data_IF_941854775658
#
_entry.id   IF_941854775658
#
_cell.length_a   1.000
_cell.length_b   1.000
_cell.length_c   1.000
_cell.angle_alpha   90.00
_cell.angle_beta   90.00
_cell.angle_gamma   90.00
#
_symmetry.space_group_name_H-M   'P 1'
#
loop_
_entity.id
_entity.type
_entity.pdbx_description
1 polymer ?
#
# COMPACT_ATOMS: atom_id res chain seq x y z
N UNK A 1 6.77 -10.09 14.91
CA UNK A 1 6.75 -10.17 13.39
C UNK A 1 7.34 -9.13 13.10
N UNK A 2 8.25 -8.44 11.99
CA UNK A 2 8.50 -7.76 11.60
C UNK A 2 7.51 -6.13 10.89
N UNK A 3 7.86 -4.75 10.62
CA UNK A 3 6.80 -4.32 9.66
C UNK A 3 6.87 -5.05 8.23
N UNK A 4 7.07 -5.57 7.42
CA UNK A 4 7.46 -6.04 6.53
C UNK A 4 6.44 -7.42 6.24
N UNK A 5 6.32 -7.85 7.45
CA UNK A 5 5.36 -9.26 7.28
C UNK A 5 3.28 -8.82 7.53
N UNK A 6 3.21 -7.77 8.17
CA UNK A 6 1.96 -7.25 8.11
C UNK A 6 1.39 -6.26 6.90
N UNK A 7 2.85 -6.08 6.11
CA UNK A 7 2.83 -5.09 5.08
C UNK A 7 1.89 -6.53 3.65
N UNK A 8 2.97 -7.63 3.75
CA UNK A 8 2.54 -8.81 2.87
C UNK A 8 0.97 -9.39 3.17
N UNK A 9 0.26 -8.97 4.06
CA UNK A 9 -0.93 -9.74 4.58
C UNK A 9 -1.75 -8.37 4.06
N UNK A 10 -1.83 -7.00 4.29
CA UNK A 10 -2.39 -6.24 3.84
C UNK A 10 -2.41 -6.13 2.35
N UNK A 11 -1.05 -6.51 1.54
CA UNK A 11 -1.75 -6.81 0.30
C UNK A 11 -2.61 -8.01 -0.09
N UNK A 12 -2.67 -8.87 0.56
CA UNK A 12 -3.17 -10.09 0.12
C UNK A 12 -4.35 -9.64 1.16
N UNK A 13 -5.06 -8.85 1.34
CA UNK A 13 -6.28 -8.42 1.88
C UNK A 13 -6.92 -7.92 0.71
N UNK A 14 -6.38 -7.00 0.29
CA UNK A 14 -6.68 -5.99 -1.00
C UNK A 14 -6.59 -6.89 -2.12
N UNK A 15 -6.43 -8.48 -2.17
CA UNK A 15 -6.06 -9.31 -3.65
C UNK A 15 -4.98 -9.22 -4.22
N UNK A 16 -3.79 -8.35 -3.56
CA UNK A 16 -3.02 -8.48 -4.51
C UNK A 16 -1.74 -9.28 -4.21
N UNK A 17 -1.73 -10.09 -4.63
CA UNK A 17 -1.11 -11.16 -4.54
C UNK A 17 0.48 -11.40 -5.17
N UNK A 18 0.81 -10.19 -5.85
CA UNK A 18 2.05 -9.62 -6.75
C UNK A 18 2.20 -8.63 -6.15
N UNK A 19 3.42 -9.00 -5.24
CA UNK A 19 4.60 -7.96 -5.05
C UNK A 19 5.08 -6.44 -6.16
N UNK A 20 5.11 -5.43 -5.55
CA UNK A 20 4.79 -3.82 -6.70
C UNK A 20 6.40 -4.05 -6.63
N UNK A 21 6.49 -3.81 -7.93
CA UNK A 21 8.18 -3.94 -8.65
C UNK A 21 8.68 -2.85 -8.18
N UNK A 22 7.62 -1.31 -7.97
CA UNK A 22 7.91 -0.08 -7.99
C UNK A 22 7.16 0.71 -7.14
N UNK A 23 7.31 1.70 -6.65
CA UNK A 23 6.46 2.51 -5.98
C UNK A 23 4.90 2.75 -6.99
N UNK A 24 5.67 3.48 -7.76
CA UNK A 24 4.61 3.56 -8.93
C UNK A 24 3.60 2.57 -9.47
N UNK A 25 3.83 1.47 -9.16
CA UNK A 25 3.19 0.10 -9.27
C UNK A 25 2.20 -0.01 -8.45
N UNK A 26 2.62 0.65 -6.95
CA UNK A 26 2.18 0.09 -5.45
C UNK A 26 1.13 1.19 -5.84
N UNK A 27 1.35 2.59 -6.37
CA UNK A 27 0.21 3.66 -6.13
C UNK A 27 -0.75 3.27 -7.27
N UNK A 28 -0.26 2.60 -8.27
CA UNK A 28 -1.43 2.31 -9.43
C UNK A 28 -2.47 1.47 -8.96
N UNK A 29 -1.95 0.26 -8.22
CA UNK A 29 -2.68 -0.50 -7.35
C UNK A 29 -3.64 -0.51 -6.41
N UNK A 30 -3.00 0.71 -5.50
CA UNK A 30 -4.07 1.49 -4.41
C UNK A 30 -5.24 2.25 -5.30
N UNK A 31 -4.53 3.24 -6.26
CA UNK A 31 -5.80 3.75 -6.70
C UNK A 31 -7.29 2.87 -7.95
N UNK A 32 -6.16 1.06 -8.00
CA UNK A 32 -7.40 0.15 -8.60
C UNK A 32 -8.37 -0.50 -7.78
N UNK A 33 -7.54 -0.39 -6.21
CA UNK A 33 -8.37 -0.86 -5.04
C UNK A 33 -9.49 -0.16 -5.00
N UNK A 34 -9.55 1.74 -5.36
CA UNK A 34 -10.08 2.44 -4.78
C UNK A 34 -11.65 1.84 -4.42
N UNK A 35 -12.19 2.65 -3.19
CA UNK A 35 -13.52 1.95 -2.38
C UNK A 35 -14.68 2.66 -3.51
N UNK A 36 -14.66 3.07 -4.42
CA UNK A 36 -15.93 3.85 -5.13
C UNK A 36 -16.32 2.69 -5.58
N UNK A 37 -15.70 0.97 -6.09
CA UNK A 37 -16.39 0.39 -6.92
C UNK A 37 -17.28 -0.64 -6.18
N UNK A 38 -16.76 -0.83 -4.80
CA UNK A 38 -17.31 -1.80 -3.69
C UNK A 38 -17.13 -1.06 -2.08
N UNK A 39 -18.15 -1.73 -1.13
CA UNK A 39 -18.01 -0.87 0.41
C UNK A 39 -16.58 -1.99 0.58
N UNK A 40 -15.57 -1.56 1.63
CA UNK A 40 -14.73 -2.00 1.85
C UNK A 40 -15.27 -2.71 3.70
N UNK A 41 -14.49 -3.34 3.52
CA UNK A 41 -14.56 -4.10 4.95
C UNK A 41 -13.65 -3.78 6.13
N UNK A 42 -13.93 -3.24 7.35
CA UNK A 42 -13.05 -3.07 8.02
C UNK A 42 -11.76 -3.58 8.27
N UNK A 43 -11.40 -4.74 7.63
CA UNK A 43 -10.21 -5.23 7.34
C UNK A 43 -9.41 -4.87 6.03
N UNK A 44 -10.64 -4.46 4.85
CA UNK A 44 -9.77 -4.17 3.75
C UNK A 44 -9.21 -2.76 4.00
N UNK A 45 -10.02 -2.17 4.54
CA UNK A 45 -9.73 -0.44 4.86
C UNK A 45 -8.62 -0.25 6.12
N UNK A 46 -8.12 -0.95 6.76
CA UNK A 46 -7.29 -1.12 7.97
C UNK A 46 -5.60 -1.91 6.96
N UNK A 47 -6.49 -2.78 6.19
CA UNK A 47 -5.26 -3.19 5.12
C UNK A 47 -4.60 -1.92 3.97
N UNK A 48 -5.57 -1.50 3.68
CA UNK A 48 -5.42 -0.28 2.39
C UNK A 48 -4.16 1.07 3.27
N UNK A 49 -5.21 1.47 4.36
CA UNK A 49 -4.45 2.45 4.91
C UNK A 49 -2.87 2.15 5.67
N UNK A 50 -2.28 0.47 5.79
CA UNK A 50 -1.14 0.14 6.13
C UNK A 50 -0.57 0.59 4.47
N UNK A 51 -0.85 0.07 3.39
CA UNK A 51 -0.23 0.30 2.54
C UNK A 51 0.26 1.25 1.74
N UNK A 52 -0.85 2.14 2.48
CA UNK A 52 -0.76 4.09 2.22
C UNK A 52 0.28 4.46 3.16
N UNK A 53 0.74 3.99 4.02
CA UNK A 53 1.43 4.37 5.16
C UNK A 53 3.37 4.03 4.50
N UNK A 54 3.18 2.92 3.67
CA UNK A 54 4.40 2.23 3.54
C UNK A 54 4.72 3.02 1.92
N UNK A 55 3.47 3.69 1.36
CA UNK A 55 3.67 4.93 0.26
C UNK A 55 4.27 5.83 0.53
N UNK A 56 3.73 6.51 1.94
CA UNK A 56 4.19 8.01 2.34
C UNK A 56 5.58 7.78 2.63
N UNK A 57 6.18 6.76 3.98
CA UNK A 57 7.36 6.22 4.43
C UNK A 57 8.06 6.22 3.37
N UNK A 58 7.97 5.83 2.23
CA UNK A 58 8.83 6.01 0.46
C UNK A 58 8.57 7.12 0.25
N UNK A 59 7.83 8.29 0.75
CA UNK A 59 8.06 9.35 0.36
C UNK A 59 8.94 10.32 0.84
N UNK A 60 9.24 9.97 1.97
CA UNK A 60 10.51 11.23 2.41
C UNK A 60 11.59 10.11 2.24
N UNK A 61 12.03 9.02 1.91
CA UNK A 61 13.08 8.74 1.28
C UNK A 61 13.61 8.94 -0.30
N UNK A 62 12.77 9.41 -1.21
CA UNK A 62 12.41 9.83 -2.30
C UNK A 62 12.13 11.68 -2.01
N UNK A 63 12.90 11.76 -0.95
CA UNK A 63 12.98 13.66 -1.01
C UNK A 63 14.54 13.73 -1.56
N UNK A 64 14.81 14.10 -2.63
CA UNK A 64 16.64 15.01 -2.59
C UNK A 64 16.68 15.42 -1.35
N UNK A 65 17.75 15.02 -1.18
CA UNK A 65 18.55 16.06 0.28
C UNK A 65 19.08 17.28 -1.09
N UNK A 66 18.28 17.93 -1.08
CA UNK A 66 18.17 19.71 -1.58
C UNK A 66 19.83 19.94 -0.80
N UNK A 67 20.72 20.11 -1.81
CA UNK A 67 22.11 20.57 -1.68
C UNK A 67 22.38 21.70 -0.76
#
# INVERSE_FOLDING_TARGET
MGPSADYWAALAVLGLNTMPGSRRDLARLVARCHPASHPWSGVQTAAYRRVWEQLEIGVEADRPLAA
#
